data_IF_675078852471
#
_entry.id   IF_675078852471
#
_cell.length_a   1.000
_cell.length_b   1.000
_cell.length_c   1.000
_cell.angle_alpha   90.00
_cell.angle_beta   90.00
_cell.angle_gamma   90.00
#
_symmetry.space_group_name_H-M   'P 1'
#
loop_
_entity.id
_entity.type
_entity.pdbx_description
1 polymer ?
#
# COMPACT_ATOMS: atom_id res chain seq x y z
N UNK A 1 -0.12 -8.15 10.36
CA UNK A 1 0.63 -7.58 9.42
C UNK A 1 0.96 -8.56 9.00
N UNK A 2 1.14 -9.25 7.64
CA UNK A 2 2.31 -10.32 7.22
C UNK A 2 3.10 -9.08 6.33
N UNK A 3 4.59 -8.89 6.15
CA UNK A 3 4.82 -8.59 5.35
C UNK A 3 6.19 -9.62 4.97
N UNK A 4 6.17 -9.36 3.50
CA UNK A 4 6.80 -10.07 2.61
C UNK A 4 8.41 -9.21 2.45
N UNK A 5 9.29 -9.41 2.19
CA UNK A 5 10.37 -8.87 2.20
C UNK A 5 11.27 -9.14 1.21
N UNK A 6 11.04 -9.04 -0.15
CA UNK A 6 11.98 -9.01 -0.97
C UNK A 6 13.13 -8.50 -1.17
N UNK A 7 13.53 -6.98 -0.44
CA UNK A 7 14.58 -6.28 -1.20
C UNK A 7 15.97 -7.10 -0.44
N UNK A 8 16.00 -8.18 0.17
CA UNK A 8 17.22 -8.98 0.54
C UNK A 8 17.46 -9.57 -0.54
N UNK A 9 18.87 -10.37 -0.78
CA UNK A 9 19.18 -11.32 -1.10
C UNK A 9 18.44 -12.77 -0.72
N UNK A 10 18.00 -12.91 0.86
CA UNK A 10 17.32 -13.77 1.09
C UNK A 10 15.87 -13.34 1.50
N UNK A 11 14.66 -14.25 0.65
CA UNK A 11 13.21 -13.48 1.13
C UNK A 11 12.78 -13.49 2.56
N UNK A 12 12.53 -13.24 3.05
CA UNK A 12 12.04 -13.14 4.70
C UNK A 12 10.19 -12.96 4.30
N UNK A 13 9.95 -14.20 5.46
CA UNK A 13 8.38 -13.79 5.54
C UNK A 13 8.18 -13.04 7.42
N UNK A 14 7.64 -12.00 7.47
CA UNK A 14 7.50 -11.78 8.75
C UNK A 14 5.99 -11.65 9.15
N UNK A 15 5.48 -11.86 10.38
CA UNK A 15 4.61 -11.67 10.94
C UNK A 15 4.13 -10.86 11.80
N UNK A 16 3.91 -9.16 12.12
CA UNK A 16 4.05 -8.30 12.94
C UNK A 16 2.00 -8.08 13.31
N UNK A 17 2.69 -8.14 14.94
CA UNK A 17 1.24 -8.16 15.94
C UNK A 17 1.76 -6.96 16.40
N UNK A 18 0.38 -5.98 16.33
CA UNK A 18 0.36 -4.50 16.95
C UNK A 18 -0.71 -4.43 18.35
N UNK A 19 -0.70 -3.58 18.32
CA UNK A 19 -1.75 -3.34 19.65
C UNK A 19 -1.70 -4.43 20.77
N UNK A 20 -0.99 -5.19 20.86
CA UNK A 20 -1.28 -6.28 22.02
C UNK A 20 -1.05 -5.72 23.20
N UNK A 21 -1.63 -6.14 24.32
CA UNK A 21 -2.01 -5.78 25.44
C UNK A 21 -0.35 -6.19 26.22
N UNK A 22 0.27 -5.47 27.08
CA UNK A 22 1.86 -5.88 27.65
C UNK A 22 1.65 -7.11 28.27
N UNK A 23 0.62 -7.32 29.20
CA UNK A 23 0.50 -9.01 30.00
C UNK A 23 0.08 -9.88 29.16
N UNK A 24 -0.05 -9.89 28.19
CA UNK A 24 -0.31 -10.91 26.83
C UNK A 24 0.26 -11.24 25.79
N UNK A 25 1.86 -10.30 25.61
CA UNK A 25 2.61 -11.08 24.66
C UNK A 25 3.28 -11.70 24.21
N UNK A 26 3.53 -12.87 25.50
CA UNK A 26 3.52 -13.76 25.48
C UNK A 26 2.62 -14.82 25.13
N UNK A 27 1.75 -14.75 25.19
CA UNK A 27 0.82 -15.79 24.26
C UNK A 27 0.35 -15.68 22.94
N UNK A 28 1.03 -14.48 22.66
CA UNK A 28 0.84 -14.41 20.83
C UNK A 28 1.22 -15.51 19.61
N UNK A 29 2.41 -15.68 20.23
CA UNK A 29 3.50 -16.92 19.58
C UNK A 29 2.19 -18.44 19.59
N UNK A 30 2.61 -18.38 20.85
CA UNK A 30 1.85 -19.88 21.39
C UNK A 30 0.77 -20.02 20.45
N UNK A 31 -0.57 -18.89 20.17
CA UNK A 31 -1.28 -19.00 20.11
C UNK A 31 -1.97 -18.92 18.53
N UNK A 32 -0.27 -17.98 17.69
CA UNK A 32 -0.73 -18.45 16.83
C UNK A 32 -0.13 -20.00 15.84
N UNK A 33 0.79 -20.31 16.61
CA UNK A 33 1.16 -21.48 15.83
C UNK A 33 -0.41 -22.26 16.34
N UNK A 34 -0.73 -22.61 17.36
CA UNK A 34 -2.02 -23.17 17.70
C UNK A 34 -2.94 -23.48 16.54
N UNK A 35 -3.07 -22.01 16.10
CA UNK A 35 -4.32 -21.94 15.07
C UNK A 35 -3.75 -22.06 14.07
N UNK A 36 -2.51 -21.90 13.69
CA UNK A 36 -2.03 -22.79 12.08
C UNK A 36 -1.89 -23.85 12.07
N UNK A 37 -1.69 -24.86 13.35
CA UNK A 37 -1.64 -25.89 13.60
C UNK A 37 -3.06 -26.70 13.10
N UNK A 38 -4.18 -26.09 13.85
CA UNK A 38 -5.05 -26.03 13.92
C UNK A 38 -6.07 -26.50 12.07
N UNK A 39 -5.47 -25.45 11.68
CA UNK A 39 -5.80 -25.23 10.19
C UNK A 39 -5.32 -26.42 9.03
N UNK A 40 -3.89 -26.78 9.32
CA UNK A 40 -2.80 -27.82 8.76
C UNK A 40 -3.53 -29.24 9.10
N UNK A 41 -4.30 -29.00 10.47
CA UNK A 41 -4.92 -30.65 10.77
C UNK A 41 -6.70 -30.38 10.43
N UNK A 42 -7.15 -29.63 10.36
CA UNK A 42 -8.87 -29.66 9.68
C UNK A 42 -8.46 -29.82 8.46
N UNK A 43 -7.11 -29.58 7.63
CA UNK A 43 -6.92 -30.53 6.06
C UNK A 43 -7.77 -29.73 5.20
N UNK A 44 -7.36 -30.19 3.82
CA UNK A 44 -7.96 -29.65 2.34
C UNK A 44 -9.85 -29.71 2.17
N UNK A 45 -9.97 -31.14 3.25
CA UNK A 45 -11.60 -30.33 3.36
C UNK A 45 -12.72 -29.36 3.74
N UNK A 46 -12.00 -29.03 4.92
CA UNK A 46 -12.28 -27.29 5.26
C UNK A 46 -11.34 -26.16 4.69
N UNK A 47 -10.96 -26.24 4.00
CA UNK A 47 -10.53 -25.44 3.48
C UNK A 47 -10.94 -24.13 2.94
N UNK A 48 -11.23 -23.52 3.13
CA UNK A 48 -11.81 -22.09 2.47
C UNK A 48 -10.97 -21.95 0.95
N UNK A 49 -11.06 -22.37 -0.33
CA UNK A 49 -10.67 -22.10 -1.13
C UNK A 49 -11.11 -20.67 -1.99
N UNK A 50 -12.48 -20.59 -1.62
CA UNK A 50 -13.18 -19.62 -2.46
C UNK A 50 -12.31 -18.36 -1.85
N UNK A 51 -12.03 -17.83 -0.40
CA UNK A 51 -11.34 -16.86 0.54
C UNK A 51 -10.03 -16.81 -0.23
N UNK A 52 -8.98 -17.75 -0.94
CA UNK A 52 -8.34 -17.63 -1.17
C UNK A 52 -8.17 -17.18 -2.54
N UNK A 53 -9.36 -17.42 -3.41
CA UNK A 53 -9.14 -17.23 -4.64
C UNK A 53 -9.92 -15.69 -4.47
N UNK A 54 -10.23 -15.57 -4.07
CA UNK A 54 -10.91 -14.12 -3.60
C UNK A 54 -9.94 -13.52 -3.29
N UNK A 55 -8.41 -13.94 -2.51
CA UNK A 55 -7.55 -12.82 -2.40
C UNK A 55 -6.64 -12.39 -3.53
N UNK A 56 -6.56 -13.91 -4.41
CA UNK A 56 -5.71 -13.28 -5.44
C UNK A 56 -6.03 -12.69 -6.44
N UNK A 57 -7.35 -13.00 -6.48
CA UNK A 57 -8.01 -11.65 -7.32
C UNK A 57 -8.21 -10.18 -7.55
N UNK A 58 -8.44 -9.96 -6.05
CA UNK A 58 -7.82 -8.60 -5.42
C UNK A 58 -6.45 -7.82 -5.65
N UNK A 59 -5.64 -8.92 -5.40
CA UNK A 59 -4.18 -8.97 -5.81
C UNK A 59 -3.58 -8.01 -7.06
N UNK A 60 -4.36 -9.17 -7.47
CA UNK A 60 -4.41 -8.74 -9.56
C UNK A 60 -4.98 -7.65 -9.85
N UNK A 61 -6.17 -7.15 -9.35
CA UNK A 61 -6.86 -5.95 -9.68
C UNK A 61 -6.12 -4.76 -9.28
N UNK A 62 -5.39 -4.68 -7.77
CA UNK A 62 -4.68 -3.76 -7.39
C UNK A 62 -3.86 -3.90 -8.07
N UNK A 63 -2.66 -4.53 -8.36
CA UNK A 63 -1.53 -4.44 -8.91
C UNK A 63 -1.92 -3.84 -10.40
N UNK A 64 -3.45 -4.40 -11.41
CA UNK A 64 -3.12 -3.51 -12.46
C UNK A 64 -3.44 -2.43 -12.15
N UNK A 65 -4.09 -2.02 -10.83
CA UNK A 65 -4.71 -0.55 -10.96
C UNK A 65 -3.64 0.27 -10.09
N UNK A 66 -2.32 0.07 -9.80
CA UNK A 66 -1.01 0.27 -9.46
C UNK A 66 -0.23 0.76 -10.50
N UNK A 67 0.01 -0.33 -11.19
CA UNK A 67 0.56 -0.03 -12.62
C UNK A 67 0.06 0.92 -13.50
N UNK A 68 -1.27 1.20 -13.49
CA UNK A 68 -2.14 2.39 -14.52
C UNK A 68 -2.00 3.48 -13.35
N UNK A 69 -2.06 3.69 -12.99
CA UNK A 69 -2.16 4.94 -11.77
C UNK A 69 -0.66 5.15 -11.74
N UNK A 70 0.26 4.73 -11.56
CA UNK A 70 1.68 4.89 -10.75
C UNK A 70 3.11 4.18 -11.52
N UNK A 71 2.77 4.26 -12.96
CA UNK A 71 3.63 3.16 -14.01
C UNK A 71 5.35 3.74 -13.36
N UNK A 72 5.20 5.16 -13.12
CA UNK A 72 7.02 5.66 -12.44
C UNK A 72 6.75 5.38 -11.44
N UNK A 73 6.54 4.74 -10.64
CA UNK A 73 6.72 4.61 -9.32
C UNK A 73 7.09 2.71 -9.89
N UNK A 74 6.48 2.40 -10.23
CA UNK A 74 6.50 0.27 -10.41
C UNK A 74 7.18 0.09 -11.47
N UNK A 75 7.90 0.78 -12.44
CA UNK A 75 8.88 0.29 -13.41
C UNK A 75 10.46 0.61 -12.90
N UNK A 76 10.44 1.68 -12.34
CA UNK A 76 11.73 1.79 -11.48
C UNK A 76 11.93 1.32 -10.65
N UNK A 77 11.10 0.68 -9.56
CA UNK A 77 11.28 -0.28 -8.46
C UNK A 77 11.28 -1.57 -9.03
N UNK A 78 10.80 -1.87 -9.88
CA UNK A 78 10.90 -3.17 -10.58
C UNK A 78 12.39 -3.72 -11.07
N UNK A 79 12.64 -2.26 -12.18
CA UNK A 79 14.38 -2.25 -12.55
C UNK A 79 15.12 -2.19 -11.44
N UNK A 80 15.41 -1.68 -10.60
CA UNK A 80 16.06 -1.71 -9.36
C UNK A 80 15.91 -2.97 -8.44
N UNK A 81 15.01 -3.37 -8.46
CA UNK A 81 15.21 -5.02 -7.97
C UNK A 81 15.52 -6.20 -8.89
N UNK A 82 15.12 -5.79 -10.13
CA UNK A 82 16.16 -6.60 -10.91
C UNK A 82 17.42 -6.48 -11.33
N UNK A 83 17.99 -5.44 -10.94
CA UNK A 83 19.44 -4.83 -11.44
C UNK A 83 20.08 -5.68 -10.24
N UNK A 84 19.49 -5.25 -8.60
CA UNK A 84 20.19 -5.82 -7.83
C UNK A 84 19.97 -7.19 -7.27
N UNK A 85 18.74 -8.00 -7.55
CA UNK A 85 18.73 -8.87 -7.13
C UNK A 85 18.38 -10.27 -8.34
N UNK A 86 18.24 -9.40 -9.36
CA UNK A 86 17.70 -10.63 -10.81
C UNK A 86 18.95 -11.10 -11.10
N UNK A 87 18.65 -12.66 -11.22
CA UNK A 87 19.79 -13.89 -11.33
C UNK A 87 19.57 -14.10 -12.64
N UNK A 88 18.42 -13.94 -13.67
CA UNK A 88 17.91 -14.76 -14.65
C UNK A 88 17.80 -13.57 -15.87
N UNK A 89 18.15 -13.45 -17.40
CA UNK A 89 17.29 -12.04 -18.12
C UNK A 89 15.58 -12.41 -17.80
N UNK A 90 15.13 -13.06 -17.40
CA UNK A 90 13.37 -13.49 -17.56
C UNK A 90 13.23 -13.03 -16.16
N UNK A 91 14.28 -12.56 -14.52
CA UNK A 91 13.67 -12.41 -13.87
C UNK A 91 11.93 -10.89 -13.88
N UNK A 92 12.89 -9.36 -14.40
CA UNK A 92 12.17 -8.37 -14.99
C UNK A 92 10.88 -8.96 -15.61
N UNK A 93 11.05 -9.68 -16.63
CA UNK A 93 9.77 -9.97 -17.28
C UNK A 93 8.74 -10.70 -16.07
N UNK A 94 9.26 -11.67 -15.23
CA UNK A 94 8.32 -12.41 -14.16
C UNK A 94 8.06 -10.77 -13.72
N UNK A 95 7.95 -10.41 -13.09
CA UNK A 95 7.95 -9.39 -12.47
C UNK A 95 7.06 -8.57 -12.76
N UNK A 96 7.16 -8.05 -14.05
CA UNK A 96 6.17 -7.28 -14.75
C UNK A 96 4.92 -8.39 -14.87
N UNK A 97 5.12 -9.07 -15.25
CA UNK A 97 4.34 -10.14 -15.65
C UNK A 97 3.22 -10.92 -13.98
N UNK A 98 3.97 -10.38 -13.40
CA UNK A 98 3.03 -10.94 -11.93
C UNK A 98 1.62 -11.54 -12.10
N UNK A 99 1.04 -10.43 -12.80
CA UNK A 99 -0.39 -10.89 -12.93
C UNK A 99 -0.74 -12.34 -14.04
N UNK A 100 0.17 -12.60 -14.39
CA UNK A 100 0.03 -14.00 -15.87
C UNK A 100 0.79 -15.28 -14.52
N UNK A 101 1.53 -15.08 -14.01
CA UNK A 101 1.92 -16.56 -12.93
C UNK A 101 1.16 -16.40 -12.03
N UNK A 102 0.41 -15.52 -11.54
CA UNK A 102 -0.42 -15.62 -10.66
C UNK A 102 -1.64 -16.00 -10.12
N UNK A 103 -2.06 -15.78 -11.60
CA UNK A 103 -3.30 -16.46 -12.44
C UNK A 103 -3.10 -18.09 -12.00
N UNK A 104 -1.96 -18.75 -12.20
CA UNK A 104 -1.92 -20.10 -12.10
C UNK A 104 -2.31 -20.73 -10.53
N UNK A 105 -2.32 -19.62 -9.66
CA UNK A 105 -2.25 -20.18 -8.16
C UNK A 105 -4.13 -20.47 -8.20
N UNK A 106 -4.65 -19.91 -8.96
CA UNK A 106 -6.02 -19.90 -8.88
C UNK A 106 -6.62 -21.08 -9.30
N UNK A 107 -5.92 -22.08 -9.72
CA UNK A 107 -5.84 -23.81 -10.26
C UNK A 107 -5.43 -24.65 -9.54
N UNK A 108 -4.78 -24.44 -7.67
CA UNK A 108 -4.22 -24.82 -7.09
C UNK A 108 -5.44 -25.42 -6.47
N UNK A 109 -4.87 -26.72 -5.95
CA UNK A 109 -6.05 -27.75 -5.20
C UNK A 109 -5.53 -27.27 -3.05
N UNK A 110 -6.90 -27.38 -2.58
CA UNK A 110 -6.82 -26.95 -1.39
C UNK A 110 -5.43 -27.70 -0.47
N UNK A 111 -5.24 -29.09 -1.06
CA UNK A 111 -3.98 -29.57 -0.49
C UNK A 111 -2.51 -28.71 -0.86
N UNK A 112 -2.44 -28.11 -1.83
CA UNK A 112 -1.27 -27.50 -2.08
C UNK A 112 -0.75 -25.91 -1.19
N UNK A 113 -1.88 -25.43 -0.57
CA UNK A 113 -2.15 -24.28 0.51
C UNK A 113 -1.80 -24.65 1.62
N UNK A 114 -2.20 -25.88 2.02
CA UNK A 114 -1.86 -26.61 3.39
C UNK A 114 -0.93 -27.10 3.54
N UNK A 115 0.03 -27.57 2.66
CA UNK A 115 1.06 -28.03 2.30
C UNK A 115 2.31 -27.00 2.73
N UNK A 116 1.90 -25.54 1.90
CA UNK A 116 2.21 -24.13 2.18
C UNK A 116 2.72 -23.98 3.27
N UNK A 117 1.33 -23.63 4.16
CA UNK A 117 0.91 -23.20 5.43
C UNK A 117 1.66 -24.30 6.26
N UNK A 118 1.84 -25.24 6.36
CA UNK A 118 2.75 -26.52 7.02
C UNK A 118 4.00 -25.87 6.82
N UNK A 119 4.69 -26.32 5.73
CA UNK A 119 6.06 -26.21 5.39
C UNK A 119 6.55 -24.52 6.00
N UNK A 120 5.42 -23.50 5.82
CA UNK A 120 6.14 -22.09 6.26
C UNK A 120 6.45 -21.38 7.68
N UNK A 121 5.24 -22.37 8.07
CA UNK A 121 4.93 -21.55 9.32
C UNK A 121 5.13 -23.04 10.89
N UNK A 122 4.98 -24.41 10.51
CA UNK A 122 5.08 -25.45 11.40
C UNK A 122 6.96 -26.05 11.10
N UNK A 123 6.96 -26.09 9.93
CA UNK A 123 8.00 -27.10 9.59
C UNK A 123 9.85 -26.36 9.73
N UNK A 124 9.46 -25.12 9.52
CA UNK A 124 10.88 -23.98 9.00
C UNK A 124 11.12 -23.29 10.64
N UNK A 125 12.43 -23.18 10.99
CA UNK A 125 12.49 -22.39 12.24
C UNK A 125 12.23 -21.15 11.80
N UNK A 126 11.68 -20.35 12.83
CA UNK A 126 11.44 -19.08 13.10
C UNK A 126 12.37 -17.84 14.12
N UNK A 127 12.18 -16.90 14.13
CA UNK A 127 12.99 -15.90 15.06
C UNK A 127 11.44 -15.17 15.65
N UNK A 128 11.38 -15.36 16.75
CA UNK A 128 10.19 -14.10 17.25
C UNK A 128 11.05 -13.35 17.73
N UNK A 129 10.33 -11.83 17.90
CA UNK A 129 11.00 -10.83 18.74
C UNK A 129 9.78 -9.78 19.32
N UNK A 130 9.77 -9.92 20.51
CA UNK A 130 8.91 -9.29 21.68
C UNK A 130 9.50 -7.81 22.13
N UNK A 131 8.47 -6.73 21.96
CA UNK A 131 8.68 -5.68 22.14
C UNK A 131 7.97 -4.96 23.37
N UNK A 132 8.59 -4.94 24.33
CA UNK A 132 7.98 -4.53 25.94
C UNK A 132 7.96 -3.10 25.95
N UNK A 133 6.73 -2.51 26.05
CA UNK A 133 7.23 -0.74 26.22
C UNK A 133 7.77 -0.75 27.87
N UNK A 134 9.05 0.07 27.88
CA UNK A 134 9.45 0.14 29.38
C UNK A 134 9.90 1.81 29.64
N UNK A 135 9.46 2.54 30.61
CA UNK A 135 9.44 4.41 30.68
C UNK A 135 10.61 4.07 31.42
N UNK A 136 10.97 3.24 32.50
CA UNK A 136 12.57 2.86 33.04
C UNK A 136 13.57 3.19 32.01
N UNK A 137 12.97 2.04 31.43
CA UNK A 137 14.32 1.54 30.06
C UNK A 137 14.45 2.84 29.19
N UNK A 138 13.26 3.78 28.92
CA UNK A 138 13.37 4.92 28.02
C UNK A 138 14.75 6.07 29.19
N UNK A 139 14.13 6.33 30.37
CA UNK A 139 14.52 7.03 31.06
C UNK A 139 16.21 6.76 31.43
N UNK A 140 16.77 5.33 31.43
CA UNK A 140 18.02 4.92 31.14
C UNK A 140 18.76 5.32 29.74
N UNK A 141 18.17 4.71 28.69
CA UNK A 141 19.00 5.53 28.06
C UNK A 141 19.02 6.76 27.48
N UNK A 142 18.07 7.82 27.77
CA UNK A 142 18.33 9.11 27.86
C UNK A 142 19.40 9.42 28.88
N UNK A 143 19.69 9.30 30.08
CA UNK A 143 20.37 9.38 31.10
C UNK A 143 21.95 8.90 30.31
N UNK A 144 22.16 7.61 29.70
CA UNK A 144 23.29 7.32 29.17
C UNK A 144 23.59 7.54 27.64
N UNK A 145 22.75 8.34 27.21
CA UNK A 145 22.84 9.14 26.27
C UNK A 145 23.51 10.67 26.45
N UNK A 146 23.06 11.21 27.42
CA UNK A 146 23.22 12.24 28.25
C UNK A 146 24.57 12.52 28.73
N UNK A 147 25.18 11.41 29.20
CA UNK A 147 26.08 11.09 30.06
C UNK A 147 27.32 10.73 28.41
N UNK A 148 26.91 10.08 27.80
CA UNK A 148 27.49 9.81 26.36
C UNK A 148 28.24 11.13 26.02
N UNK A 149 27.36 11.85 25.51
CA UNK A 149 27.62 13.01 24.68
C UNK A 149 28.50 14.24 25.73
N UNK A 150 28.20 14.35 26.66
CA UNK A 150 28.39 14.85 27.69
C UNK A 150 30.50 14.80 27.88
N UNK A 151 30.15 13.13 28.52
CA UNK A 151 32.22 12.45 27.79
C UNK A 151 32.81 13.05 26.82
N UNK A 152 31.83 12.88 25.83
CA UNK A 152 32.37 12.79 24.17
C UNK A 152 33.14 14.53 23.87
N UNK A 153 32.11 15.55 24.38
CA UNK A 153 32.40 16.83 24.80
C UNK A 153 33.48 16.87 25.51
N UNK A 154 33.37 16.58 26.88
CA UNK A 154 34.80 16.83 27.70
C UNK A 154 36.03 16.25 26.96
N UNK A 155 36.09 14.72 26.47
CA UNK A 155 37.43 13.81 25.90
C UNK A 155 37.61 15.09 24.38
N UNK A 156 37.06 15.35 24.20
CA UNK A 156 37.54 16.45 23.08
C UNK A 156 37.56 17.73 22.97
N UNK A 157 36.93 18.27 23.62
CA UNK A 157 37.73 19.64 24.39
C UNK A 157 37.26 20.70 23.54
N UNK A 158 37.61 22.07 23.90
CA UNK A 158 37.28 23.04 22.90
C UNK A 158 37.78 22.79 21.44
N UNK A 159 39.96 22.28 21.84
CA UNK A 159 40.33 22.27 19.96
C UNK A 159 40.01 20.84 19.26
N UNK A 160 39.15 19.98 19.95
CA UNK A 160 38.56 18.64 19.69
C UNK A 160 37.33 19.16 18.94
N UNK A 161 36.89 19.86 19.19
CA UNK A 161 35.25 20.00 19.12
C UNK A 161 35.18 21.14 17.77
N UNK A 162 36.46 22.13 17.98
CA UNK A 162 36.49 22.82 16.56
C UNK A 162 37.42 21.91 15.43
N UNK A 163 37.92 21.23 15.80
CA UNK A 163 38.64 19.86 15.10
C UNK A 163 37.87 19.01 14.13
N UNK A 164 36.64 18.85 14.80
CA UNK A 164 35.38 18.01 14.04
C UNK A 164 34.60 18.85 13.61
N UNK A 165 34.26 20.10 14.01
CA UNK A 165 33.31 21.03 13.77
C UNK A 165 33.97 21.41 11.66
N UNK A 166 35.71 21.88 11.91
CA UNK A 166 36.14 21.74 10.73
C UNK A 166 36.23 20.50 9.62
N UNK A 167 36.13 19.38 10.23
CA UNK A 167 36.09 18.00 9.19
C UNK A 167 34.65 18.19 8.83
N UNK A 168 33.45 18.05 9.81
CA UNK A 168 31.97 18.74 8.79
C UNK A 168 31.64 19.47 8.74
N UNK A 169 32.93 20.62 8.08
CA UNK A 169 32.67 21.67 6.97
C UNK A 169 33.22 20.84 5.75
N UNK A 170 34.54 20.41 6.05
CA UNK A 170 34.90 20.15 4.73
C UNK A 170 34.30 18.82 3.90
N UNK A 171 33.59 17.82 4.74
CA UNK A 171 32.70 16.81 4.52
C UNK A 171 31.29 17.72 3.86
N UNK A 172 30.72 18.52 4.58
CA UNK A 172 29.97 19.20 3.41
C UNK A 172 30.39 19.78 2.00
N UNK A 173 31.34 20.86 2.05
CA UNK A 173 31.81 21.13 1.31
C UNK A 173 32.45 20.47 -0.07
N UNK A 174 32.72 19.13 0.28
CA UNK A 174 32.88 17.58 -0.85
C UNK A 174 31.38 17.39 -1.13
N UNK A 175 30.77 17.34 -0.61
CA UNK A 175 29.23 17.39 -1.06
C UNK A 175 29.17 17.86 -2.47
N UNK A 176 29.78 17.81 -3.54
CA UNK A 176 30.03 18.60 -4.50
C UNK A 176 28.51 17.57 -5.08
N UNK A 177 27.87 18.83 -5.69
CA UNK A 177 26.74 18.42 -7.14
C UNK A 177 27.34 17.87 -8.02
N UNK A 178 27.31 16.94 -8.87
CA UNK A 178 27.85 16.52 -9.44
C UNK A 178 27.62 17.42 -10.56
N UNK A 179 28.88 17.05 -11.72
CA UNK A 179 29.39 18.16 -12.88
C UNK A 179 28.49 18.07 -13.88
N UNK A 180 28.46 19.16 -14.63
CA UNK A 180 27.35 19.75 -15.33
C UNK A 180 27.65 18.26 -16.20
N UNK A 181 28.65 17.94 -16.72
CA UNK A 181 29.12 16.33 -17.46
C UNK A 181 28.44 15.52 -17.06
N UNK A 182 28.48 15.39 -15.75
CA UNK A 182 27.00 14.02 -15.63
C UNK A 182 25.85 14.44 -15.82
N UNK A 183 25.43 15.54 -14.95
CA UNK A 183 23.89 16.41 -15.12
C UNK A 183 23.73 16.06 -16.58
N UNK A 184 23.85 16.71 -17.79
CA UNK A 184 23.81 16.89 -18.92
C UNK A 184 23.76 15.41 -19.45
N UNK A 185 24.29 14.15 -18.90
CA UNK A 185 24.13 12.46 -19.51
C UNK A 185 22.78 12.10 -19.01
N UNK A 186 22.17 12.77 -18.60
CA UNK A 186 21.11 12.45 -17.82
C UNK A 186 20.07 12.34 -18.84
N UNK A 187 18.86 11.41 -19.01
CA UNK A 187 18.54 12.10 -20.44
C UNK A 187 17.32 12.53 -19.93
N UNK A 188 16.91 13.86 -20.74
CA UNK A 188 15.73 14.58 -19.47
C UNK A 188 14.74 14.35 -20.85
N UNK A 189 13.54 14.13 -20.57
CA UNK A 189 12.44 13.79 -21.23
C UNK A 189 12.15 14.87 -21.99
N UNK A 190 11.77 14.88 -23.27
CA UNK A 190 11.61 16.22 -24.22
C UNK A 190 10.48 16.71 -24.24
N UNK A 191 9.82 17.42 -23.83
CA UNK A 191 8.52 17.78 -23.91
C UNK A 191 7.64 18.36 -24.92
N UNK A 192 8.07 18.37 -25.62
CA UNK A 192 8.08 18.16 -27.43
C UNK A 192 7.36 16.78 -27.55
N UNK A 193 7.99 15.75 -27.17
CA UNK A 193 7.53 14.24 -27.26
C UNK A 193 6.51 13.84 -26.26
N UNK A 194 6.27 14.80 -25.45
CA UNK A 194 4.57 14.42 -24.89
C UNK A 194 3.06 14.28 -25.47
N UNK A 195 3.00 13.10 -25.65
CA UNK A 195 1.38 12.92 -26.07
C UNK A 195 0.72 13.08 -26.18
N UNK A 196 -0.15 14.01 -26.26
CA UNK A 196 -1.72 14.68 -25.38
C UNK A 196 -2.63 13.61 -26.34
N UNK A 197 -3.30 12.94 -25.61
CA UNK A 197 -4.88 12.20 -26.29
C UNK A 197 -5.56 12.95 -25.79
N UNK A 198 -6.35 13.02 -27.14
CA UNK A 198 -7.77 13.51 -26.87
C UNK A 198 -8.88 12.61 -25.64
N UNK A 199 -9.84 13.26 -25.30
CA UNK A 199 -10.27 12.53 -24.64
C UNK A 199 -11.77 13.16 -25.20
N UNK A 200 -12.37 11.43 -25.20
CA UNK A 200 -14.21 11.13 -25.80
C UNK A 200 -14.52 11.46 -24.14
N UNK A 201 -15.23 13.02 -24.13
CA UNK A 201 -16.07 13.60 -22.92
C UNK A 201 -17.79 13.65 -23.71
N UNK A 202 -18.56 13.34 -22.65
CA UNK A 202 -20.35 13.03 -22.89
C UNK A 202 -20.46 13.74 -22.06
N UNK A 203 -21.58 14.15 -22.01
CA UNK A 203 -22.77 15.08 -21.09
C UNK A 203 -23.96 15.36 -21.50
N UNK A 204 -25.13 15.58 -21.06
CA UNK A 204 -26.40 16.31 -21.77
C UNK A 204 -26.70 17.26 -22.86
N UNK A 205 -25.32 17.99 -23.06
CA UNK A 205 -24.98 18.80 -24.62
C UNK A 205 -24.52 18.61 -25.10
N UNK A 206 -23.09 17.56 -24.72
CA UNK A 206 -21.84 17.09 -25.59
C UNK A 206 -22.15 15.35 -25.25
N UNK A 207 -23.30 14.61 -26.43
CA UNK A 207 -23.04 13.68 -26.62
C UNK A 207 -23.27 12.70 -27.96
N UNK A 208 -22.16 12.52 -28.99
CA UNK A 208 -22.34 11.98 -30.09
C UNK A 208 -22.39 11.08 -30.10
N UNK A 209 -23.40 10.64 -31.15
CA UNK A 209 -23.89 9.25 -31.41
C UNK A 209 -25.42 8.82 -30.53
N UNK A 210 -25.50 9.87 -29.86
CA UNK A 210 -26.52 9.61 -28.32
C UNK A 210 -26.08 8.24 -27.90
N UNK A 211 -24.69 8.10 -27.68
CA UNK A 211 -24.52 6.92 -26.94
C UNK A 211 -24.45 6.66 -25.80
N UNK A 212 -25.21 7.74 -24.83
CA UNK A 212 -25.73 7.83 -23.58
C UNK A 212 -26.63 8.36 -23.52
N UNK A 213 -27.69 7.83 -22.57
CA UNK A 213 -29.09 8.53 -22.29
C UNK A 213 -28.93 8.86 -20.73
N UNK A 214 -28.67 10.50 -20.85
CA UNK A 214 -28.85 11.63 -19.52
C UNK A 214 -30.21 11.68 -19.18
N UNK A 215 -31.30 10.94 -20.23
CA UNK A 215 -32.73 11.67 -19.40
C UNK A 215 -32.97 11.20 -18.11
N UNK A 216 -33.56 11.02 -17.13
CA UNK A 216 -33.96 11.08 -16.27
C UNK A 216 -32.79 10.91 -15.01
N UNK A 217 -31.55 11.43 -15.42
CA UNK A 217 -30.93 11.50 -14.14
C UNK A 217 -30.83 13.16 -13.75
N UNK A 218 -31.26 12.96 -12.27
CA UNK A 218 -31.45 14.38 -11.67
C UNK A 218 -30.52 14.92 -11.10
N UNK A 219 -28.99 15.11 -11.37
CA UNK A 219 -28.19 15.34 -11.44
C UNK A 219 -27.17 15.71 -12.57
N UNK A 220 -26.00 16.75 -12.49
CA UNK A 220 -25.24 16.57 -13.39
C UNK A 220 -24.24 15.76 -13.61
N UNK A 221 -24.10 15.20 -14.90
CA UNK A 221 -23.34 14.26 -15.05
C UNK A 221 -22.01 14.12 -16.33
N UNK A 222 -21.00 14.01 -16.17
CA UNK A 222 -19.99 14.63 -17.02
C UNK A 222 -19.05 12.83 -17.04
N UNK A 223 -18.88 12.20 -18.10
CA UNK A 223 -18.23 11.21 -18.71
C UNK A 223 -16.79 11.43 -19.46
N UNK A 224 -16.04 10.83 -18.93
CA UNK A 224 -14.70 11.10 -20.02
C UNK A 224 -14.06 9.39 -20.22
N UNK A 225 -14.21 9.33 -21.40
CA UNK A 225 -13.45 7.95 -21.35
C UNK A 225 -12.37 7.79 -21.75
N UNK A 226 -11.28 7.46 -20.67
CA UNK A 226 -10.04 7.85 -20.52
C UNK A 226 -9.35 6.29 -21.30
N UNK A 227 -9.87 5.25 -21.84
CA UNK A 227 -9.50 4.19 -21.89
C UNK A 227 -8.79 3.44 -20.90
N UNK A 228 -9.19 3.42 -19.69
CA UNK A 228 -8.96 2.57 -18.73
C UNK A 228 -9.77 1.33 -18.45
N UNK A 229 -8.97 0.09 -17.68
CA UNK A 229 -9.90 -0.73 -17.01
C UNK A 229 -10.71 -0.95 -15.87
N UNK A 230 -10.40 0.53 -14.91
CA UNK A 230 -11.24 1.06 -13.82
C UNK A 230 -11.92 2.08 -14.50
N UNK A 231 -12.95 2.32 -13.57
CA UNK A 231 -14.32 3.22 -13.45
C UNK A 231 -13.82 4.47 -12.61
N UNK A 232 -13.22 5.48 -12.39
CA UNK A 232 -13.20 6.34 -11.28
C UNK A 232 -14.68 7.36 -11.28
N UNK A 233 -14.99 7.93 -10.11
CA UNK A 233 -16.55 8.56 -9.85
C UNK A 233 -15.78 9.53 -8.80
N UNK A 234 -16.49 10.70 -9.41
CA UNK A 234 -15.77 12.41 -8.83
C UNK A 234 -17.67 12.29 -8.33
N UNK A 235 -17.50 12.67 -6.81
CA UNK A 235 -19.10 13.09 -6.67
C UNK A 235 -18.60 13.95 -6.10
N UNK A 236 -19.59 15.38 -6.54
CA UNK A 236 -19.88 16.83 -6.44
C UNK A 236 -20.84 17.16 -5.37
N UNK A 237 -20.71 17.01 -4.01
CA UNK A 237 -21.48 17.84 -3.55
C UNK A 237 -21.89 19.13 -2.63
N UNK A 238 -22.74 19.41 -3.39
CA UNK A 238 -23.37 21.25 -2.51
C UNK A 238 -23.59 21.17 -1.70
N UNK A 239 -22.85 22.22 -1.01
CA UNK A 239 -22.87 21.98 0.70
C UNK A 239 -23.08 23.78 1.16
N UNK A 240 -23.56 24.25 0.17
CA UNK A 240 -24.30 25.96 0.72
C UNK A 240 -25.69 25.60 1.35
N UNK A 241 -26.60 25.13 1.62
CA UNK A 241 -27.51 25.04 2.14
C UNK A 241 -27.46 24.40 3.16
N UNK A 242 -25.76 24.03 4.01
CA UNK A 242 -26.00 23.51 5.35
C UNK A 242 -25.38 24.82 5.90
N UNK A 243 -25.80 24.26 7.58
CA UNK A 243 -24.94 25.68 8.05
C UNK A 243 -23.40 25.01 9.03
N UNK A 244 -22.95 26.16 9.42
CA UNK A 244 -21.90 25.89 9.68
C UNK A 244 -21.13 25.19 10.81
N UNK A 245 -22.40 24.42 11.43
CA UNK A 245 -22.10 23.37 12.57
C UNK A 245 -22.45 22.17 11.47
N UNK A 246 -23.40 21.86 10.95
CA UNK A 246 -23.53 20.41 10.14
C UNK A 246 -22.20 20.36 8.97
N UNK A 247 -21.90 21.77 8.23
CA UNK A 247 -20.48 21.33 7.85
C UNK A 247 -18.88 20.75 8.79
N UNK A 248 -19.20 21.11 9.66
CA UNK A 248 -18.14 20.44 10.60
C UNK A 248 -18.36 18.87 10.38
N UNK A 249 -19.26 18.39 10.53
CA UNK A 249 -19.64 16.81 10.67
C UNK A 249 -19.65 15.98 9.11
N UNK A 250 -19.68 16.94 7.83
CA UNK A 250 -19.08 16.29 7.07
C UNK A 250 -17.85 15.50 6.59
N UNK A 251 -16.31 15.66 7.63
CA UNK A 251 -15.65 14.68 7.25
C UNK A 251 -15.92 13.28 7.94
N UNK A 252 -16.75 13.10 9.30
CA UNK A 252 -17.28 12.07 9.85
C UNK A 252 -18.58 11.44 9.18
N UNK A 253 -19.26 12.30 8.04
CA UNK A 253 -20.29 11.71 7.54
C UNK A 253 -19.69 10.89 6.12
N UNK A 254 -18.63 11.71 5.83
CA UNK A 254 -17.87 10.46 4.67
C UNK A 254 -16.97 9.26 4.97
N UNK A 255 -16.70 9.26 6.28
CA UNK A 255 -15.87 7.93 6.62
C UNK A 255 -16.66 7.45 7.20
N UNK A 256 -18.01 7.54 7.85
CA UNK A 256 -18.94 6.57 8.03
C UNK A 256 -19.60 6.48 6.61
N UNK A 257 -19.84 6.96 5.58
CA UNK A 257 -21.07 6.69 4.92
C UNK A 257 -20.14 5.39 4.32
N UNK A 258 -19.21 5.02 3.83
CA UNK A 258 -18.98 4.18 2.70
C UNK A 258 -18.43 2.43 3.85
N UNK A 259 -18.88 3.00 5.54
CA UNK A 259 -18.87 1.54 6.38
C UNK A 259 -20.59 1.49 6.73
N UNK A 260 -21.46 2.44 6.17
CA UNK A 260 -22.94 2.08 6.65
C UNK A 260 -23.71 1.02 6.02
N UNK A 261 -23.85 0.47 6.81
CA UNK A 261 -25.06 -0.36 6.27
C UNK A 261 -26.14 0.08 5.49
N UNK A 262 -25.77 -1.18 3.92
CA UNK A 262 -27.09 -0.22 3.41
C UNK A 262 -28.26 -1.42 3.09
N UNK A 263 -29.53 0.01 3.26
CA UNK A 263 -30.79 -0.61 2.95
C UNK A 263 -30.94 -0.90 1.37
N UNK A 264 -31.27 -2.29 1.15
CA UNK A 264 -31.45 -2.79 -0.09
C UNK A 264 -32.70 -3.41 0.26
N UNK A 265 -34.14 -3.61 -0.71
CA UNK A 265 -35.36 -3.83 -0.52
C UNK A 265 -36.12 -4.01 0.71
N UNK A 266 -35.97 -3.15 1.60
CA UNK A 266 -36.10 -3.22 3.08
C UNK A 266 -35.31 -3.76 3.55
N UNK A 267 -34.48 -4.78 3.49
CA UNK A 267 -33.73 -5.30 4.01
C UNK A 267 -32.16 -4.47 4.58
N UNK A 268 -31.59 -4.70 5.33
CA UNK A 268 -29.94 -4.01 6.22
C UNK A 268 -28.85 -5.37 5.55
N UNK A 269 -28.52 -5.19 4.53
CA UNK A 269 -26.86 -5.81 3.43
C UNK A 269 -25.90 -5.18 4.52
N UNK A 270 -24.96 -5.96 5.12
CA UNK A 270 -23.98 -5.58 5.64
C UNK A 270 -22.88 -5.10 4.52
N UNK A 271 -22.24 -4.53 4.78
CA UNK A 271 -21.05 -4.19 3.36
C UNK A 271 -20.43 -4.93 3.08
N UNK A 272 -19.94 -6.42 3.78
CA UNK A 272 -19.02 -7.69 3.07
C UNK A 272 -20.23 -8.61 2.29
N UNK A 273 -21.63 -8.05 1.73
CA UNK A 273 -22.56 -8.81 1.16
C UNK A 273 -22.75 -7.78 -0.36
N UNK A 274 -21.90 -6.84 -0.21
CA UNK A 274 -22.24 -5.71 -1.25
C UNK A 274 -21.02 -6.48 -1.73
N UNK A 275 -21.40 -6.63 -3.31
CA UNK A 275 -20.56 -7.39 -4.31
C UNK A 275 -19.15 -6.57 -4.14
N UNK A 276 -17.88 -7.22 -3.34
CA UNK A 276 -16.76 -6.90 -3.72
C UNK A 276 -16.36 -6.57 -4.74
N UNK A 277 -16.70 -6.50 -6.03
CA UNK A 277 -16.47 -5.92 -7.44
C UNK A 277 -16.64 -4.51 -7.38
N UNK A 278 -18.12 -4.04 -6.72
CA UNK A 278 -18.49 -2.75 -6.70
C UNK A 278 -17.61 -2.33 -5.74
N UNK A 279 -16.54 -2.44 -4.78
CA UNK A 279 -15.64 -1.62 -4.29
C UNK A 279 -14.52 -1.36 -4.41
N UNK A 280 -13.89 -2.59 -5.34
CA UNK A 280 -12.56 -2.26 -6.17
C UNK A 280 -12.40 -1.60 -7.39
N UNK A 281 -14.01 -0.72 -7.49
CA UNK A 281 -13.97 -0.71 -8.95
C UNK A 281 -14.21 1.07 -8.81
N UNK A 282 -14.75 1.68 -7.36
CA UNK A 282 -15.14 2.57 -7.17
C UNK A 282 -13.87 3.29 -6.11
N UNK A 283 -13.13 4.55 -6.40
CA UNK A 283 -12.82 5.30 -5.87
C UNK A 283 -13.57 6.50 -5.67
N UNK A 284 -14.33 6.78 -4.60
CA UNK A 284 -14.87 7.85 -4.63
C UNK A 284 -14.07 9.39 -3.74
N UNK A 285 -13.94 10.18 -4.77
CA UNK A 285 -13.58 11.63 -4.48
C UNK A 285 -14.65 12.24 -4.28
N UNK A 286 -14.90 12.59 -3.14
CA UNK A 286 -15.83 13.39 -2.39
C UNK A 286 -15.23 15.10 -2.44
N UNK A 287 -15.78 15.88 -3.37
CA UNK A 287 -15.38 17.26 -3.29
C UNK A 287 -16.09 17.80 -2.78
N UNK A 288 -15.83 18.62 -1.81
CA UNK A 288 -16.83 19.56 -1.07
C UNK A 288 -16.60 20.72 -1.13
N UNK A 289 -17.82 21.66 -2.10
CA UNK A 289 -17.34 22.87 -2.81
C UNK A 289 -17.73 23.77 -1.38
N UNK A 290 -16.58 24.41 -0.44
CA UNK A 290 -16.93 25.41 0.45
C UNK A 290 -17.02 26.86 0.11
N UNK A 291 -17.67 27.51 -0.45
CA UNK A 291 -17.62 28.81 -0.62
C UNK A 291 -18.06 29.11 0.46
#
# INVERSE_FOLDING_TARGET
>A
MFNFSYEYSEPSLGIKFSNVPTNRTNEVVPKMIETIRKVVEDGAEKFDIERIHDYINRGLIKNQKENENSPHLFFPDASLADKIYGLTEQHFATFVTASQWTSEYLNKEPQFWIDLIDNLFLTRTYVAVEAHPSIKLAETQREEEEAREKRQIEDLGEEGLAAKAKELQQALDSQVLPGDDILTKIPLGDVNKIQFRDLNSFNRTLNPGNLFNFSGIPFKLHIDDVNSKFVQLYLYLETSGLTARQQKFLPLLLDVWMSAPLIKDGKVAEIGEVDPALFCVLLFFIILNCR
#
